data_IF_995383639919
#
_entry.id   IF_995383639919
#
_cell.length_a   1.000
_cell.length_b   1.000
_cell.length_c   1.000
_cell.angle_alpha   90.00
_cell.angle_beta   90.00
_cell.angle_gamma   90.00
#
_symmetry.space_group_name_H-M   'P 1'
#
loop_
_entity.id
_entity.type
_entity.pdbx_description
1 polymer ?
#
# COMPACT_ATOMS: atom_id res chain seq x y z
N UNK A 1 -19.36 4.49 -3.99
CA UNK A 1 -20.03 3.95 -2.97
C UNK A 1 -19.02 3.40 -2.04
N UNK A 2 -19.70 3.35 -1.01
CA UNK A 2 -19.10 2.61 0.61
C UNK A 2 -19.15 0.77 0.14
N UNK A 3 -18.04 0.23 -0.23
CA UNK A 3 -18.02 -1.25 0.02
C UNK A 3 -18.22 -1.62 1.35
N UNK A 4 -19.21 -1.60 1.78
CA UNK A 4 -19.26 -1.71 3.31
C UNK A 4 -19.81 -3.62 3.01
N UNK A 5 -19.34 -4.19 3.39
CA UNK A 5 -19.56 -5.58 3.89
C UNK A 5 -20.69 -5.79 4.61
N UNK A 6 -21.76 -5.92 4.06
CA UNK A 6 -22.59 -6.45 5.08
C UNK A 6 -22.84 -7.56 5.23
N UNK A 7 -22.77 -7.90 6.82
CA UNK A 7 -22.25 -9.65 6.95
C UNK A 7 -23.74 -10.19 6.32
N UNK A 8 -23.47 -11.63 6.00
CA UNK A 8 -24.54 -12.19 5.53
C UNK A 8 -24.94 -13.36 6.41
N UNK A 9 -24.28 -13.44 7.60
CA UNK A 9 -24.27 -14.47 9.29
C UNK A 9 -23.95 -13.60 10.27
N UNK A 10 -24.37 -13.77 11.34
CA UNK A 10 -24.12 -13.28 12.51
C UNK A 10 -22.62 -13.61 12.80
N UNK A 11 -22.37 -14.44 12.07
CA UNK A 11 -20.35 -14.71 12.95
C UNK A 11 -19.60 -14.21 12.17
N UNK A 12 -20.34 -13.37 11.38
CA UNK A 12 -19.31 -12.40 10.17
C UNK A 12 -19.16 -11.33 10.55
N UNK A 13 -19.98 -10.70 11.36
CA UNK A 13 -20.44 -8.81 11.98
C UNK A 13 -19.19 -8.65 12.45
N UNK A 14 -18.16 -9.30 13.60
CA UNK A 14 -16.93 -8.51 14.15
C UNK A 14 -15.92 -8.50 12.98
N UNK A 15 -16.18 -9.58 11.76
CA UNK A 15 -15.30 -9.22 11.17
C UNK A 15 -15.00 -8.03 10.41
N UNK A 16 -16.41 -8.28 9.77
CA UNK A 16 -16.91 -6.96 8.98
C UNK A 16 -16.54 -5.43 9.31
N UNK A 17 -16.88 -5.09 10.87
CA UNK A 17 -17.17 -4.25 11.72
C UNK A 17 -15.39 -3.60 12.16
N UNK A 18 -15.04 -4.50 12.18
CA UNK A 18 -13.02 -4.46 12.35
C UNK A 18 -12.52 -3.60 11.04
N UNK A 19 -12.79 -4.67 10.07
CA UNK A 19 -12.42 -4.47 8.95
C UNK A 19 -12.89 -2.44 8.51
N UNK A 20 -14.46 -2.25 8.31
CA UNK A 20 -14.75 -0.87 7.96
C UNK A 20 -14.57 -0.05 8.87
N UNK A 21 -14.19 -0.48 10.32
CA UNK A 21 -13.21 0.92 11.37
C UNK A 21 -11.85 0.60 10.78
N UNK A 22 -11.33 -0.08 10.57
CA UNK A 22 -9.45 -0.30 10.11
C UNK A 22 -9.83 0.72 8.54
N UNK A 23 -10.93 0.74 7.67
CA UNK A 23 -10.99 1.77 6.90
C UNK A 23 -11.22 3.07 6.55
N UNK A 24 -12.11 3.03 7.44
CA UNK A 24 -12.34 4.55 8.50
C UNK A 24 -11.56 5.06 8.62
N UNK A 25 -10.61 4.53 9.64
CA UNK A 25 -9.56 5.15 10.35
C UNK A 25 -8.17 5.46 9.37
N UNK A 26 -8.04 4.35 8.34
CA UNK A 26 -6.62 4.97 7.80
C UNK A 26 -7.41 5.33 6.72
N UNK A 27 -8.38 5.93 6.33
CA UNK A 27 -8.69 7.08 5.71
C UNK A 27 -8.95 8.03 6.06
N UNK A 28 -9.18 8.23 7.29
CA UNK A 28 -9.01 9.46 7.91
C UNK A 28 -7.95 10.16 8.83
N UNK A 29 -7.54 9.21 9.38
CA UNK A 29 -5.68 9.42 10.31
C UNK A 29 -4.60 9.65 8.79
N UNK A 30 -4.87 8.96 7.58
CA UNK A 30 -3.69 8.86 6.46
C UNK A 30 -3.40 10.42 6.57
N UNK A 31 -4.04 11.18 6.59
CA UNK A 31 -3.45 13.04 6.20
C UNK A 31 -3.11 13.61 7.94
N UNK A 32 -3.42 13.20 8.63
CA UNK A 32 -3.00 13.47 10.01
C UNK A 32 -1.38 13.20 9.99
N UNK A 33 -1.25 11.11 9.74
CA UNK A 33 0.10 11.01 9.54
C UNK A 33 1.18 11.66 8.48
N UNK A 34 0.61 11.69 7.44
CA UNK A 34 1.25 13.06 5.91
C UNK A 34 2.15 14.10 6.83
N UNK A 35 0.80 14.80 7.20
CA UNK A 35 1.49 15.82 8.09
C UNK A 35 2.46 15.98 9.35
N UNK A 36 2.17 14.94 9.81
CA UNK A 36 3.40 14.91 10.84
C UNK A 36 4.50 14.32 10.60
N UNK A 37 4.39 13.49 9.62
CA UNK A 37 5.73 13.28 9.04
C UNK A 37 6.72 13.99 8.33
N UNK A 38 5.87 15.11 7.62
CA UNK A 38 6.28 16.33 6.66
C UNK A 38 7.22 17.20 7.76
N UNK A 39 6.29 17.80 9.33
CA UNK A 39 7.02 18.31 10.27
C UNK A 39 8.24 17.15 10.64
N UNK A 40 8.20 16.21 11.29
CA UNK A 40 9.09 15.59 11.65
C UNK A 40 10.45 15.53 10.62
N UNK A 41 10.44 15.19 10.01
CA UNK A 41 11.38 15.30 8.92
C UNK A 41 12.19 16.77 8.78
N UNK A 42 11.31 17.81 8.78
CA UNK A 42 11.75 19.35 8.87
C UNK A 42 12.18 19.31 10.00
N UNK A 43 12.06 18.78 11.12
CA UNK A 43 12.73 19.42 12.19
C UNK A 43 13.83 18.45 12.37
N UNK A 44 13.77 17.23 11.70
CA UNK A 44 15.50 15.98 12.17
C UNK A 44 16.15 16.79 11.62
N UNK A 45 15.94 17.17 9.80
CA UNK A 45 16.72 17.94 8.91
C UNK A 45 17.31 19.25 9.49
N UNK A 46 16.24 20.38 10.73
CA UNK A 46 16.95 21.42 11.20
C UNK A 46 17.95 21.47 11.89
N UNK A 47 17.34 20.30 13.35
CA UNK A 47 17.82 19.94 14.51
C UNK A 47 19.53 19.32 13.98
N UNK A 48 19.45 18.23 13.19
CA UNK A 48 20.63 17.39 13.06
C UNK A 48 21.61 17.97 11.19
N UNK A 49 21.16 18.96 10.88
CA UNK A 49 21.89 18.95 9.26
C UNK A 49 21.96 20.69 9.18
N UNK A 50 21.18 21.37 10.39
CA UNK A 50 21.81 22.81 10.28
C UNK A 50 22.87 23.58 10.57
N UNK A 51 22.77 22.64 11.78
CA UNK A 51 24.41 23.23 12.59
C UNK A 51 25.61 22.27 12.14
N UNK A 52 25.22 21.72 11.64
CA UNK A 52 26.78 20.87 10.72
C UNK A 52 27.03 21.74 9.09
N UNK A 53 26.05 22.60 9.02
CA UNK A 53 26.26 23.48 7.72
C UNK A 53 26.73 24.89 7.95
N UNK A 54 26.32 25.88 9.03
CA UNK A 54 26.90 27.07 9.27
C UNK A 54 25.46 28.11 8.43
N UNK A 55 25.91 29.39 8.69
CA UNK A 55 25.15 30.17 8.64
C UNK A 55 24.01 30.12 7.32
N UNK A 56 24.66 29.76 6.39
CA UNK A 56 23.95 28.98 4.86
C UNK A 56 22.71 28.33 5.03
N UNK A 57 23.09 27.69 5.96
CA UNK A 57 22.39 26.37 6.15
C UNK A 57 20.89 25.96 5.78
N UNK A 58 20.00 27.00 6.02
CA UNK A 58 18.65 27.18 5.81
C UNK A 58 18.40 26.66 4.42
N UNK A 59 19.07 27.33 2.88
CA UNK A 59 18.61 26.68 1.78
C UNK A 59 19.05 25.37 1.61
N UNK A 60 20.28 24.54 1.99
CA UNK A 60 20.63 23.35 2.06
C UNK A 60 20.03 22.62 2.90
N UNK A 61 19.48 22.76 3.96
CA UNK A 61 18.16 22.07 4.62
C UNK A 61 17.33 21.99 3.65
N UNK A 62 16.57 22.78 2.94
CA UNK A 62 15.44 22.53 2.21
C UNK A 62 16.04 21.62 0.93
N UNK A 63 17.17 21.85 0.56
CA UNK A 63 17.18 20.93 -0.68
C UNK A 63 17.80 19.64 -0.31
N UNK A 64 18.34 19.18 0.83
CA UNK A 64 18.47 17.93 1.72
C UNK A 64 17.09 17.36 1.92
N UNK A 65 16.05 18.11 2.75
CA UNK A 65 14.61 17.83 3.34
C UNK A 65 13.68 17.83 1.68
N UNK A 66 14.01 18.30 0.38
CA UNK A 66 13.28 17.71 -0.68
C UNK A 66 13.90 16.30 -1.59
N UNK A 67 15.25 16.20 -1.88
CA UNK A 67 16.09 15.39 -2.01
C UNK A 67 15.56 13.82 -1.13
N UNK A 68 15.62 13.79 0.11
CA UNK A 68 15.10 12.73 0.98
C UNK A 68 13.74 12.67 0.93
N UNK A 69 12.98 13.78 0.96
CA UNK A 69 11.40 13.08 0.45
C UNK A 69 10.85 12.39 -0.92
N UNK A 70 11.92 13.03 -2.20
CA UNK A 70 11.59 12.45 -3.40
C UNK A 70 12.14 10.65 -3.32
N UNK A 71 13.42 10.59 -2.18
CA UNK A 71 13.34 8.98 -2.43
C UNK A 71 12.99 8.26 -1.49
N UNK A 72 12.43 9.06 -0.85
CA UNK A 72 11.03 7.99 0.05
C UNK A 72 9.60 7.55 -0.75
N UNK A 73 9.52 8.82 -1.81
CA UNK A 73 8.57 8.67 -2.73
C UNK A 73 8.50 7.83 -3.22
N UNK A 74 9.71 7.55 -4.33
CA UNK A 74 9.96 6.64 -5.17
C UNK A 74 9.90 5.10 -4.50
N UNK A 75 10.95 5.10 -3.46
CA UNK A 75 10.91 3.46 -2.55
C UNK A 75 9.79 3.13 -2.46
N UNK A 76 8.68 4.30 -2.03
CA UNK A 76 7.49 3.74 -1.39
C UNK A 76 6.22 3.77 -2.69
N UNK A 77 7.03 4.49 -4.02
CA UNK A 77 5.86 4.10 -5.27
C UNK A 77 6.41 2.63 -5.92
N UNK A 78 7.84 2.25 -5.97
CA UNK A 78 8.14 0.66 -6.02
C UNK A 78 7.61 -0.28 -5.73
N UNK A 79 7.74 0.02 -3.98
CA UNK A 79 7.23 -1.22 -3.58
C UNK A 79 5.20 -1.44 -3.58
N UNK A 80 4.55 -0.37 -3.95
CA UNK A 80 3.38 -0.61 -4.26
C UNK A 80 3.16 -1.13 -5.70
N UNK A 81 4.06 -0.63 -6.61
CA UNK A 81 4.08 -1.49 -8.23
C UNK A 81 4.85 -2.78 -8.01
N UNK A 82 5.22 -3.39 -7.19
CA UNK A 82 5.96 -5.11 -6.44
C UNK A 82 4.44 -5.43 -6.16
N UNK A 83 4.35 -5.06 -5.37
CA UNK A 83 2.55 -5.77 -4.61
C UNK A 83 1.54 -6.05 -5.74
N UNK A 84 1.07 -4.70 -6.44
CA UNK A 84 0.45 -4.75 -7.61
C UNK A 84 0.95 -5.87 -8.57
N UNK A 85 2.09 -6.21 -9.04
CA UNK A 85 2.64 -7.33 -9.67
C UNK A 85 2.44 -8.31 -8.74
N UNK A 86 2.62 -8.70 -7.90
CA UNK A 86 2.35 -9.95 -6.88
C UNK A 86 0.90 -10.42 -6.98
N UNK A 87 -0.12 -9.12 -6.83
CA UNK A 87 -1.31 -9.80 -6.40
C UNK A 87 -2.34 -9.78 -8.26
N UNK A 88 -1.59 -9.64 -9.04
CA UNK A 88 -1.57 -9.63 -10.32
C UNK A 88 -1.60 -10.76 -10.72
N UNK A 89 -0.29 -11.53 -10.53
CA UNK A 89 0.53 -12.86 -10.65
C UNK A 89 -0.33 -13.94 -10.25
N UNK A 90 -0.86 -13.65 -8.71
CA UNK A 90 -2.21 -14.41 -8.33
C UNK A 90 -3.17 -14.79 -8.52
N UNK A 91 -4.23 -13.54 -9.04
CA UNK A 91 -4.75 -13.97 -9.50
C UNK A 91 -5.20 -14.15 -10.69
N UNK A 92 -4.30 -14.43 -11.86
CA UNK A 92 -3.93 -14.87 -12.84
C UNK A 92 -3.83 -16.42 -13.27
N UNK A 93 -3.04 -17.07 -11.56
CA UNK A 93 -2.65 -17.81 -11.44
C UNK A 93 -3.86 -19.04 -10.92
N UNK A 94 -4.70 -18.60 -10.23
CA UNK A 94 -5.73 -18.80 -9.63
C UNK A 94 -7.18 -18.95 -10.80
N UNK A 95 -7.09 -17.92 -11.75
CA UNK A 95 -7.66 -18.00 -12.94
C UNK A 95 -7.64 -19.31 -13.55
N UNK A 96 -5.97 -19.49 -14.07
CA UNK A 96 -5.62 -20.79 -15.21
C UNK A 96 -5.80 -22.18 -14.34
N UNK A 97 -5.69 -21.89 -12.84
CA UNK A 97 -6.51 -23.36 -12.10
C UNK A 97 -7.92 -23.58 -12.38
N UNK A 98 -8.71 -22.42 -11.93
CA UNK A 98 -9.75 -22.15 -12.07
C UNK A 98 -10.25 -23.40 -13.45
N UNK A 99 -10.20 -22.30 -14.39
CA UNK A 99 -10.14 -22.95 -16.35
C UNK A 99 -9.78 -24.28 -16.48
N UNK A 100 -8.74 -24.82 -15.87
CA UNK A 100 -8.29 -26.29 -16.09
C UNK A 100 -8.90 -27.09 -15.28
N UNK A 101 -9.54 -27.16 -14.14
CA UNK A 101 -10.60 -27.59 -13.36
C UNK A 101 -12.11 -27.80 -14.05
N UNK A 102 -12.51 -26.69 -14.53
CA UNK A 102 -13.61 -26.76 -15.57
C UNK A 102 -13.60 -27.14 -17.06
N UNK A 103 -12.35 -27.52 -17.41
CA UNK A 103 -12.14 -27.69 -18.70
C UNK A 103 -12.63 -29.51 -18.57
N UNK A 104 -14.23 -29.85 -19.85
CA UNK A 104 -14.48 -31.01 -19.96
C UNK A 104 -13.55 -31.99 -19.99
N UNK A 105 -13.42 -33.04 -19.11
CA UNK A 105 -13.02 -34.09 -19.19
C UNK A 105 -12.74 -34.42 -20.31
N UNK A 106 -11.53 -35.00 -20.20
CA UNK A 106 -11.23 -35.31 -22.25
C UNK A 106 -11.74 -36.77 -22.28
N UNK A 107 -12.61 -36.93 -23.21
CA UNK A 107 -13.60 -37.68 -23.33
C UNK A 107 -12.76 -38.92 -23.57
N UNK A 108 -12.69 -40.00 -22.86
CA UNK A 108 -11.99 -41.34 -22.97
C UNK A 108 -12.59 -42.12 -24.15
N UNK A 109 -13.06 -41.39 -25.21
CA UNK A 109 -13.42 -42.22 -26.12
C UNK A 109 -12.28 -42.16 -27.26
N UNK A 110 -11.56 -43.31 -27.40
CA UNK A 110 -11.26 -44.03 -28.71
C UNK A 110 -9.62 -44.71 -28.69
N UNK A 111 -9.90 -45.71 -27.74
CA UNK A 111 -8.90 -46.64 -27.70
C UNK A 111 -9.42 -47.62 -28.44
N UNK A 112 -9.54 -47.68 -29.77
CA UNK A 112 -9.61 -48.94 -30.79
C UNK A 112 -8.69 -49.77 -30.78
#
# INVERSE_FOLDING_TARGET
MSNLQTPETIQDLPNAFVKNLITLFTGGFGIVVGLAWTEVIKLVVSQYIDPLLGKNGSLISLLIYAIVMTFLAVIVTMQLTQLEKKLAKITGLLTKRQTKADAPMPNSKKFT
#
